data_IF_373217539314
#
_entry.id   IF_373217539314
#
_cell.length_a   1.000
_cell.length_b   1.000
_cell.length_c   1.000
_cell.angle_alpha   90.00
_cell.angle_beta   90.00
_cell.angle_gamma   90.00
#
_symmetry.space_group_name_H-M   'P 1'
#
loop_
_entity.id
_entity.type
_entity.pdbx_description
1 polymer ?
#
# COMPACT_ATOMS: atom_id res chain seq x y z
N UNK A 1 -52.93 -10.84 22.68
CA UNK A 1 -53.27 -9.05 22.38
C UNK A 1 -52.01 -8.84 23.42
N UNK A 2 -51.95 -8.86 24.33
CA UNK A 2 -50.86 -8.79 25.48
C UNK A 2 -49.51 -8.83 24.76
N UNK A 3 -49.14 -10.26 24.27
CA UNK A 3 -47.78 -10.77 23.77
C UNK A 3 -47.05 -10.05 22.84
N UNK A 4 -47.92 -9.37 21.66
CA UNK A 4 -47.89 -8.63 20.82
C UNK A 4 -47.10 -7.43 21.33
N UNK A 5 -47.45 -6.35 21.92
CA UNK A 5 -47.63 -4.90 22.51
C UNK A 5 -46.13 -5.39 23.47
N UNK A 6 -45.77 -6.55 24.06
CA UNK A 6 -44.45 -6.78 25.23
C UNK A 6 -43.63 -6.85 23.49
N UNK A 7 -43.56 -7.41 22.47
CA UNK A 7 -42.87 -8.14 21.81
C UNK A 7 -42.13 -6.65 20.66
N UNK A 8 -43.70 -5.81 20.28
CA UNK A 8 -43.16 -4.60 19.68
C UNK A 8 -42.04 -3.78 20.51
N UNK A 9 -42.77 -3.21 21.80
CA UNK A 9 -41.70 -2.47 22.74
C UNK A 9 -40.76 -2.92 22.62
N UNK A 10 -40.19 -4.29 22.94
CA UNK A 10 -39.09 -5.09 23.16
C UNK A 10 -37.90 -4.60 21.83
N UNK A 11 -38.49 -5.02 20.83
CA UNK A 11 -38.10 -4.12 19.41
C UNK A 11 -37.60 -2.84 19.20
N UNK A 12 -38.27 -1.83 19.46
CA UNK A 12 -38.63 -0.25 19.39
C UNK A 12 -37.37 -0.72 20.30
N UNK A 13 -36.83 -0.92 21.75
CA UNK A 13 -35.65 -0.33 22.34
C UNK A 13 -34.93 -1.16 22.26
N UNK A 14 -34.39 -2.43 21.22
CA UNK A 14 -33.54 -2.59 20.61
C UNK A 14 -33.18 -1.86 19.65
N UNK A 15 -34.11 -1.58 18.51
CA UNK A 15 -33.64 -0.62 17.75
C UNK A 15 -33.20 0.62 18.57
N UNK A 16 -33.68 1.29 18.70
CA UNK A 16 -33.04 2.90 19.64
C UNK A 16 -32.04 2.20 20.76
N UNK A 17 -31.33 1.46 21.07
CA UNK A 17 -30.25 1.28 21.69
C UNK A 17 -28.87 0.93 20.60
N UNK A 18 -29.49 0.33 19.40
CA UNK A 18 -28.89 -0.08 18.14
C UNK A 18 -28.21 1.51 17.42
N UNK A 19 -29.41 1.91 17.42
CA UNK A 19 -29.03 3.62 16.80
C UNK A 19 -28.18 4.23 17.84
N UNK A 20 -28.42 4.08 18.96
CA UNK A 20 -27.27 5.08 20.09
C UNK A 20 -26.00 4.65 19.96
N UNK A 21 -25.56 3.29 20.06
CA UNK A 21 -24.39 2.67 19.99
C UNK A 21 -23.57 2.86 18.88
N UNK A 22 -24.74 3.10 17.71
CA UNK A 22 -23.90 3.13 16.45
C UNK A 22 -23.46 4.86 16.40
N UNK A 23 -24.95 5.95 16.72
CA UNK A 23 -24.15 7.13 17.03
C UNK A 23 -23.44 7.24 17.87
N UNK A 24 -23.38 6.96 19.32
CA UNK A 24 -21.91 6.98 19.65
C UNK A 24 -20.34 6.72 19.27
N UNK A 25 -20.67 5.24 18.81
CA UNK A 25 -19.44 4.81 18.25
C UNK A 25 -18.82 5.47 16.88
N UNK A 26 -19.88 6.54 15.86
CA UNK A 26 -19.54 7.25 15.16
C UNK A 26 -19.07 8.29 15.27
N UNK A 27 -19.42 8.97 16.36
CA UNK A 27 -18.85 10.47 16.85
C UNK A 27 -17.34 10.50 17.46
N UNK A 28 -17.64 8.84 18.55
CA UNK A 28 -16.19 8.65 19.19
C UNK A 28 -15.30 8.70 18.23
N UNK A 29 -15.07 7.62 17.02
CA UNK A 29 -14.76 7.55 15.62
C UNK A 29 -14.10 8.77 15.05
N UNK A 30 -15.36 10.10 14.70
CA UNK A 30 -14.93 10.87 14.45
C UNK A 30 -13.77 11.78 15.37
N UNK A 31 -14.36 11.11 16.55
CA UNK A 31 -13.22 12.24 17.94
C UNK A 31 -11.62 12.28 17.88
N UNK A 32 -12.12 10.59 17.69
CA UNK A 32 -10.31 10.28 17.98
C UNK A 32 -9.52 9.87 16.27
N UNK A 33 -10.21 9.91 15.32
CA UNK A 33 -9.69 9.65 13.96
C UNK A 33 -8.47 10.91 14.04
N UNK A 34 -8.71 12.25 14.08
CA UNK A 34 -7.92 13.66 13.54
C UNK A 34 -6.63 12.87 14.64
N UNK A 35 -6.46 12.45 15.78
CA UNK A 35 -5.53 12.62 17.13
C UNK A 35 -4.81 10.99 16.38
N UNK A 36 -5.31 9.95 15.38
CA UNK A 36 -4.75 9.08 14.92
C UNK A 36 -4.11 9.29 13.44
N UNK A 37 -4.44 10.40 12.91
CA UNK A 37 -4.00 10.29 11.34
C UNK A 37 -2.86 11.67 11.50
N UNK A 38 -3.31 12.76 12.47
CA UNK A 38 -2.30 14.36 12.65
C UNK A 38 -1.00 13.30 12.75
N UNK A 39 -0.43 12.46 13.02
CA UNK A 39 0.88 12.15 12.48
C UNK A 39 1.35 11.70 11.30
N UNK A 40 0.53 11.06 10.67
CA UNK A 40 0.31 10.56 9.62
C UNK A 40 0.22 11.57 8.67
N UNK A 41 -0.74 12.75 8.60
CA UNK A 41 -0.68 13.99 8.02
C UNK A 41 0.69 14.89 8.50
N UNK A 42 1.51 15.18 9.43
CA UNK A 42 2.17 15.62 9.32
C UNK A 42 3.85 15.27 9.18
N UNK A 43 3.85 13.65 8.95
CA UNK A 43 4.66 13.24 8.17
C UNK A 43 4.72 13.32 6.74
N UNK A 44 3.28 13.74 6.15
CA UNK A 44 3.24 13.22 4.94
C UNK A 44 3.54 15.09 4.32
N UNK A 45 3.04 16.03 4.93
CA UNK A 45 3.31 17.50 4.97
C UNK A 45 4.51 18.16 5.15
N UNK A 46 5.40 16.89 5.95
CA UNK A 46 6.63 17.18 5.83
C UNK A 46 7.64 16.67 4.97
N UNK A 47 6.81 15.59 4.38
CA UNK A 47 7.43 14.75 2.77
C UNK A 47 7.31 15.55 1.44
N UNK A 48 6.26 16.66 1.73
CA UNK A 48 5.44 17.42 0.49
C UNK A 48 7.30 18.76 0.66
N UNK A 49 7.50 19.07 1.66
CA UNK A 49 8.48 20.29 1.64
C UNK A 49 9.82 19.71 1.05
N UNK A 50 10.53 18.69 0.68
CA UNK A 50 11.28 18.02 -0.12
C UNK A 50 11.29 17.25 -0.49
N UNK A 51 10.31 17.27 -1.77
CA UNK A 51 10.13 15.83 -2.30
C UNK A 51 11.21 15.11 -2.92
N UNK A 52 12.12 16.12 -3.69
CA UNK A 52 13.51 15.69 -4.40
C UNK A 52 14.18 14.79 -3.33
N UNK A 53 14.77 15.09 -2.17
CA UNK A 53 15.16 14.36 -1.13
C UNK A 53 14.37 13.53 -0.68
N UNK A 54 12.93 13.21 -0.85
CA UNK A 54 12.56 12.05 -0.34
C UNK A 54 12.17 10.57 -1.48
N UNK A 55 11.79 11.07 -2.90
CA UNK A 55 11.79 10.59 -3.96
C UNK A 55 13.85 10.13 -4.03
N UNK A 56 14.51 10.67 -3.80
CA UNK A 56 16.23 10.42 -4.12
C UNK A 56 16.25 8.98 -2.88
N UNK A 57 15.67 9.46 -1.59
CA UNK A 57 16.02 7.85 -0.64
C UNK A 57 14.97 7.01 -1.05
N UNK A 58 13.85 7.12 -1.36
CA UNK A 58 12.96 5.97 -2.25
C UNK A 58 13.60 5.19 -3.12
N UNK A 59 14.17 6.10 -3.85
CA UNK A 59 14.98 5.43 -5.26
C UNK A 59 15.82 4.48 -4.40
N UNK A 60 17.02 5.04 -3.82
CA UNK A 60 18.15 4.67 -2.86
C UNK A 60 17.44 2.91 -2.08
N UNK A 61 16.65 3.20 -1.56
CA UNK A 61 15.82 2.06 -0.95
C UNK A 61 15.75 1.00 -1.70
N UNK A 62 15.06 1.23 -2.76
CA UNK A 62 14.71 0.24 -3.83
C UNK A 62 15.95 -0.28 -4.56
N UNK A 63 16.79 0.07 -5.06
CA UNK A 63 17.59 0.66 -5.33
C UNK A 63 18.57 -1.12 -4.60
N UNK A 64 18.67 -0.71 -3.22
CA UNK A 64 20.01 -1.22 -2.17
C UNK A 64 19.07 -2.55 -2.07
N UNK A 65 17.59 -2.97 -2.09
CA UNK A 65 16.72 -4.15 -1.51
C UNK A 65 17.22 -5.09 -3.06
N UNK A 66 16.91 -4.37 -4.44
CA UNK A 66 16.52 -5.25 -5.55
C UNK A 66 17.92 -5.46 -6.40
N UNK A 67 18.77 -5.14 -5.64
CA UNK A 67 20.41 -5.09 -6.28
C UNK A 67 20.98 -6.38 -6.64
N UNK A 68 20.44 -7.51 -5.95
CA UNK A 68 20.90 -8.72 -6.16
C UNK A 68 19.93 -9.90 -6.69
N UNK A 69 18.87 -8.77 -7.38
CA UNK A 69 17.81 -9.69 -8.83
C UNK A 69 18.76 -9.94 -9.45
N UNK A 70 17.80 -11.31 -10.43
CA UNK A 70 18.61 -10.69 -11.77
C UNK A 70 18.71 -9.68 -12.61
N UNK A 71 17.08 -8.89 -12.30
CA UNK A 71 17.20 -7.79 -13.04
C UNK A 71 17.96 -6.74 -12.08
N UNK A 72 18.10 -6.51 -11.26
CA UNK A 72 18.52 -5.69 -10.45
C UNK A 72 20.64 -5.77 -11.08
N UNK A 73 20.50 -7.12 -11.05
CA UNK A 73 22.51 -7.07 -11.73
C UNK A 73 22.39 -6.75 -12.95
N UNK A 74 21.17 -6.98 -13.91
CA UNK A 74 21.03 -6.72 -15.53
C UNK A 74 21.81 -5.11 -15.51
N UNK A 75 21.21 -4.86 -14.56
CA UNK A 75 20.99 -2.75 -14.80
C UNK A 75 21.81 -2.46 -13.37
N UNK A 76 22.88 -3.16 -13.06
CA UNK A 76 23.92 -2.75 -11.60
C UNK A 76 23.56 -1.91 -11.26
N UNK A 77 22.14 -2.22 -10.42
CA UNK A 77 21.73 -1.37 -9.35
C UNK A 77 22.42 -1.29 -7.94
N UNK A 78 23.45 -2.32 -7.59
CA UNK A 78 24.52 -1.94 -6.49
C UNK A 78 25.61 -0.99 -6.78
N UNK A 79 25.50 -0.01 -8.19
CA UNK A 79 26.59 1.00 -8.04
C UNK A 79 25.76 2.21 -8.47
N UNK A 80 24.21 2.37 -8.34
CA UNK A 80 23.44 3.63 -8.87
C UNK A 80 23.52 4.50 -7.38
N UNK A 81 23.75 5.87 -7.55
CA UNK A 81 23.39 6.28 -6.25
C UNK A 81 22.61 7.41 -6.66
N UNK A 82 22.35 7.99 -7.96
CA UNK A 82 21.29 9.09 -8.40
C UNK A 82 20.26 8.64 -9.17
N UNK A 83 19.14 9.46 -8.77
CA UNK A 83 17.91 9.37 -10.05
C UNK A 83 18.72 9.78 -11.48
N UNK A 84 19.82 10.45 -11.24
CA UNK A 84 20.37 10.73 -13.10
C UNK A 84 21.15 9.43 -13.72
N UNK A 85 22.05 8.72 -12.26
CA UNK A 85 23.00 7.73 -13.14
C UNK A 85 21.88 6.66 -13.23
N UNK A 86 20.57 6.25 -12.40
CA UNK A 86 19.77 5.50 -12.85
C UNK A 86 18.63 5.92 -14.36
N UNK A 87 18.88 7.19 -14.64
CA UNK A 87 17.72 7.03 -15.99
C UNK A 87 19.23 7.24 -16.80
N UNK A 88 20.27 7.20 -17.24
CA UNK A 88 21.39 6.93 -17.75
C UNK A 88 21.49 5.33 -17.82
N UNK A 89 21.50 4.35 -17.05
CA UNK A 89 21.94 3.33 -17.12
C UNK A 89 20.19 1.86 -17.60
N UNK A 90 19.08 2.84 -17.07
CA UNK A 90 17.83 2.04 -16.85
C UNK A 90 16.79 2.91 -18.23
N UNK A 91 16.37 2.20 -19.38
CA UNK A 91 15.72 2.52 -20.00
C UNK A 91 14.17 2.28 -20.10
N UNK A 92 13.73 3.38 -20.31
CA UNK A 92 11.92 3.61 -20.51
C UNK A 92 11.85 2.42 -20.71
N UNK A 93 10.45 1.41 -19.89
CA UNK A 93 9.97 0.18 -20.24
C UNK A 93 8.95 0.16 -20.10
N UNK A 94 7.93 -1.06 -21.09
CA UNK A 94 6.76 -0.88 -20.91
C UNK A 94 6.32 -2.42 -20.30
N UNK A 95 4.82 -2.35 -20.33
CA UNK A 95 4.73 -3.65 -19.41
C UNK A 95 5.38 -5.35 -20.50
N UNK A 96 5.40 -5.00 -21.69
CA UNK A 96 5.83 -6.29 -22.64
C UNK A 96 7.23 -6.09 -22.45
N UNK A 97 8.28 -5.55 -22.00
CA UNK A 97 9.83 -5.74 -21.80
C UNK A 97 9.70 -6.68 -20.04
N UNK A 98 8.52 -6.90 -19.81
CA UNK A 98 8.50 -7.91 -18.34
C UNK A 98 7.40 -9.17 -18.68
N UNK A 99 6.49 -9.29 -19.16
CA UNK A 99 5.66 -9.61 -19.57
C UNK A 99 6.08 -11.66 -19.62
N UNK A 100 7.11 -11.61 -20.49
CA UNK A 100 7.78 -13.05 -20.05
C UNK A 100 8.46 -13.28 -19.07
N UNK A 101 8.85 -12.43 -18.09
CA UNK A 101 9.57 -12.88 -17.20
C UNK A 101 8.46 -12.93 -15.73
N UNK A 102 7.10 -12.18 -15.96
CA UNK A 102 5.68 -11.90 -15.01
C UNK A 102 5.44 -13.51 -15.50
N UNK A 103 5.42 -14.01 -16.42
CA UNK A 103 4.43 -15.29 -16.88
C UNK A 103 5.58 -16.38 -16.25
N UNK A 104 7.10 -16.37 -16.42
CA UNK A 104 7.96 -17.29 -15.66
C UNK A 104 8.26 -17.41 -14.10
N UNK A 105 7.59 -16.27 -13.91
CA UNK A 105 7.90 -16.15 -12.01
C UNK A 105 6.18 -17.22 -11.86
N UNK A 106 5.06 -16.53 -12.66
CA UNK A 106 3.85 -17.29 -12.13
C UNK A 106 3.77 -18.93 -11.81
N UNK A 107 4.62 -19.09 -13.20
CA UNK A 107 4.53 -20.74 -13.47
C UNK A 107 5.62 -20.91 -12.54
N UNK A 108 7.02 -20.60 -12.15
CA UNK A 108 7.89 -21.28 -11.29
C UNK A 108 8.06 -21.18 -10.34
N UNK A 109 7.48 -20.00 -9.87
CA UNK A 109 7.27 -19.20 -8.41
C UNK A 109 9.43 -19.01 -8.22
N UNK A 110 9.81 -18.76 -9.37
CA UNK A 110 10.95 -18.00 -9.05
C UNK A 110 11.25 -16.80 -9.16
N UNK A 111 10.45 -15.77 -8.24
CA UNK A 111 10.59 -14.00 -8.15
C UNK A 111 11.93 -13.72 -8.27
N UNK A 112 13.26 -14.20 -7.40
CA UNK A 112 14.65 -13.61 -7.51
C UNK A 112 14.81 -12.81 -9.61
N UNK A 113 13.98 -13.10 -10.20
CA UNK A 113 13.99 -13.02 -11.18
C UNK A 113 13.71 -11.08 -11.28
N UNK A 114 12.94 -10.65 -10.51
CA UNK A 114 12.81 -9.58 -10.61
C UNK A 114 12.70 -8.69 -9.36
N UNK A 115 12.00 -9.26 -8.42
CA UNK A 115 11.50 -9.12 -7.27
C UNK A 115 12.69 -9.92 -6.11
N UNK A 116 13.48 -8.97 -4.79
CA UNK A 116 14.23 -9.92 -3.56
C UNK A 116 13.27 -10.33 -2.55
N UNK A 117 11.64 -10.22 -2.90
CA UNK A 117 11.28 -10.89 -1.94
C UNK A 117 9.98 -11.70 -2.55
N UNK A 118 8.85 -12.28 -2.07
CA UNK A 118 8.12 -13.29 -2.23
C UNK A 118 6.62 -12.71 -2.98
N UNK A 119 6.70 -12.77 -3.87
CA UNK A 119 5.46 -12.73 -4.43
C UNK A 119 4.20 -13.13 -3.70
N UNK A 120 3.16 -12.70 -2.96
CA UNK A 120 2.02 -12.65 -2.77
C UNK A 120 0.59 -12.82 -3.65
N UNK A 121 0.94 -11.79 -4.61
CA UNK A 121 -0.44 -11.05 -5.51
C UNK A 121 0.10 -10.89 -6.38
N UNK A 122 -0.48 -11.63 -7.63
CA UNK A 122 -0.45 -10.54 -8.74
C UNK A 122 -1.94 -10.19 -9.09
N UNK A 123 -1.77 -8.62 -9.54
CA UNK A 123 -2.79 -7.78 -9.60
C UNK A 123 -3.52 -7.40 -11.21
N UNK A 124 -4.24 -7.76 -11.60
CA UNK A 124 -4.81 -8.20 -12.87
C UNK A 124 -5.38 -6.39 -13.22
N UNK A 125 -4.38 -5.84 -14.48
CA UNK A 125 -4.90 -4.56 -14.53
C UNK A 125 -5.59 -3.89 -15.81
N UNK A 126 -7.43 -4.28 -15.90
CA UNK A 126 -8.08 -4.02 -16.88
C UNK A 126 -7.84 -2.73 -17.55
#
# INVERSE_FOLDING_TARGET
MFSFEVKMMANLIQNSTNQLTDWLSFNLLKLLLPAVSQRSLKSLQKDTQNPASVQQKVLQTILQRQKDTDYGKKYNFANLRSSNEFRQSHPLTTYEDYRSIIENIANTGHFSQLVAEPIILFQDTA
#
